data_IF_437538770215
#
_entry.id   IF_437538770215
#
_cell.length_a   1.000
_cell.length_b   1.000
_cell.length_c   1.000
_cell.angle_alpha   90.00
_cell.angle_beta   90.00
_cell.angle_gamma   90.00
#
_symmetry.space_group_name_H-M   'P 1'
#
loop_
_entity.id
_entity.type
_entity.pdbx_description
1 polymer ?
#
# COMPACT_ATOMS: atom_id res chain seq x y z
N UNK A 1 -5.24 7.64 11.57
CA UNK A 1 -4.62 8.44 11.01
C UNK A 1 -4.21 7.31 9.32
N UNK A 2 -4.73 7.43 8.29
CA UNK A 2 -4.40 6.46 7.01
C UNK A 2 -2.92 6.59 7.06
N UNK A 3 -2.74 5.55 5.73
CA UNK A 3 -1.29 5.59 5.73
C UNK A 3 -1.11 5.10 4.02
N UNK A 4 -1.16 6.06 2.53
CA UNK A 4 -1.28 5.21 1.45
C UNK A 4 -0.19 5.24 0.71
N UNK A 5 -0.20 4.07 0.48
CA UNK A 5 1.21 3.41 -0.53
C UNK A 5 1.05 3.06 -1.61
N UNK A 6 1.39 4.12 -2.85
CA UNK A 6 0.88 4.15 -4.05
C UNK A 6 2.19 4.08 -4.23
N UNK A 7 1.86 3.27 -5.61
CA UNK A 7 3.32 2.58 -6.66
C UNK A 7 3.00 1.91 -7.91
N UNK A 8 3.74 1.97 -9.24
CA UNK A 8 3.77 1.46 -10.09
C UNK A 8 4.09 -0.44 -9.73
N UNK A 9 3.32 -1.27 -10.35
CA UNK A 9 3.52 -2.43 -10.13
C UNK A 9 5.07 -2.67 -10.08
N UNK A 10 5.21 -3.15 -9.20
CA UNK A 10 6.69 -3.87 -9.32
C UNK A 10 7.72 -3.43 -9.16
N UNK A 11 7.04 -1.93 -8.52
CA UNK A 11 8.17 -0.49 -7.71
C UNK A 11 8.64 -0.88 -6.68
N UNK A 12 8.12 -1.93 -5.74
CA UNK A 12 8.97 -2.23 -4.53
C UNK A 12 7.52 -2.15 -3.33
N UNK A 13 6.08 -2.33 -3.83
CA UNK A 13 5.01 -2.23 -2.69
C UNK A 13 5.46 -2.99 -1.64
N UNK A 14 5.48 -4.71 -1.59
CA UNK A 14 5.34 -5.13 -0.53
C UNK A 14 6.58 -4.65 0.56
N UNK A 15 7.75 -4.61 0.04
CA UNK A 15 9.21 -4.01 0.90
C UNK A 15 8.60 -2.69 1.76
N UNK A 16 7.94 -1.73 0.73
CA UNK A 16 7.63 -0.48 1.83
C UNK A 16 6.71 -0.66 2.43
N UNK A 17 5.25 -1.56 2.13
CA UNK A 17 3.79 -1.77 2.97
C UNK A 17 5.15 -2.92 4.27
N UNK A 18 6.00 -3.80 4.06
CA UNK A 18 6.60 -4.27 5.45
C UNK A 18 7.50 -3.47 6.22
N UNK A 19 8.17 -2.02 5.67
CA UNK A 19 8.45 -1.26 6.40
C UNK A 19 7.70 -0.06 7.38
N UNK A 20 6.04 0.47 6.41
CA UNK A 20 5.19 0.81 7.26
C UNK A 20 4.35 -0.01 8.26
N UNK A 21 4.17 -1.41 8.42
CA UNK A 21 3.74 -1.69 9.64
C UNK A 21 5.17 -1.85 10.57
N UNK A 22 6.23 -2.31 10.52
CA UNK A 22 7.25 -2.48 11.71
C UNK A 22 7.22 -0.43 12.05
N UNK A 23 6.99 0.22 11.64
CA UNK A 23 7.39 1.71 11.84
C UNK A 23 5.63 1.70 12.71
N UNK A 24 4.87 1.45 12.33
CA UNK A 24 3.51 1.72 12.89
C UNK A 24 3.48 0.72 13.94
N UNK A 25 4.38 -0.78 14.75
CA UNK A 25 4.63 -1.14 16.08
C UNK A 25 4.12 -2.49 15.80
N UNK A 26 3.69 -2.80 14.38
CA UNK A 26 2.85 -4.34 13.93
C UNK A 26 4.08 -5.31 13.84
N UNK A 27 4.35 -5.89 15.19
CA UNK A 27 5.52 -6.77 15.04
C UNK A 27 4.95 -8.17 15.19
N UNK A 28 3.58 -8.57 14.34
CA UNK A 28 3.51 -9.72 13.92
C UNK A 28 4.88 -10.63 13.38
N UNK A 29 5.30 -11.67 13.98
CA UNK A 29 5.78 -12.49 13.24
C UNK A 29 4.84 -13.57 12.07
N UNK A 30 3.51 -13.15 12.06
CA UNK A 30 3.26 -13.83 11.17
C UNK A 30 3.32 -13.25 9.83
N UNK A 31 3.91 -13.85 8.62
CA UNK A 31 4.05 -13.79 7.55
C UNK A 31 2.81 -12.75 6.88
N UNK A 32 3.16 -11.65 6.87
CA UNK A 32 2.49 -10.19 6.45
C UNK A 32 2.05 -10.58 5.04
N UNK A 33 0.74 -10.35 5.37
CA UNK A 33 -0.22 -11.16 4.17
C UNK A 33 0.88 -10.85 2.22
N UNK A 34 1.51 -11.12 1.97
CA UNK A 34 2.65 -10.78 0.62
C UNK A 34 1.71 -11.07 -0.65
N UNK A 35 0.34 -11.66 -1.05
CA UNK A 35 -0.95 -11.50 -1.06
C UNK A 35 -1.72 -10.56 -1.39
N UNK A 36 -2.70 -10.27 -2.56
CA UNK A 36 -2.65 -9.10 -2.88
C UNK A 36 -4.18 -9.20 -1.95
N UNK A 37 -4.38 -10.03 -0.96
CA UNK A 37 -5.69 -10.27 -0.19
C UNK A 37 -6.52 -9.05 0.54
N UNK A 38 -5.42 -8.12 1.37
CA UNK A 38 -6.24 -7.35 2.27
C UNK A 38 -6.22 -6.28 2.23
N UNK A 39 -5.14 -4.92 1.59
CA UNK A 39 -4.83 -3.90 1.65
C UNK A 39 -4.97 -3.28 0.62
N UNK A 40 -5.05 -3.68 -0.83
CA UNK A 40 -4.77 -2.78 -1.99
C UNK A 40 -6.68 -2.25 -2.19
N UNK A 41 -6.78 -1.21 -2.69
CA UNK A 41 -8.24 -0.10 -2.50
C UNK A 41 -8.67 -1.24 -3.98
N UNK A 42 -8.31 -0.69 -5.20
CA UNK A 42 -9.16 -1.19 -6.11
C UNK A 42 -8.85 -2.69 -6.28
N UNK A 43 -9.16 -3.39 -5.96
CA UNK A 43 -9.02 -4.75 -5.41
C UNK A 43 -9.90 -5.10 -4.65
N UNK A 44 -10.27 -4.40 -3.13
CA UNK A 44 -11.16 -4.87 -1.98
C UNK A 44 -11.77 -4.09 -1.73
N UNK A 45 -11.63 -2.53 -2.47
CA UNK A 45 -12.81 -1.69 -2.14
C UNK A 45 -12.85 -1.20 -1.47
N UNK A 46 -14.12 0.41 -0.95
CA UNK A 46 -14.27 0.85 0.36
C UNK A 46 -14.57 0.60 1.29
N UNK A 47 -15.44 -0.49 1.61
CA UNK A 47 -15.78 -0.71 2.38
C UNK A 47 -15.08 -1.78 3.39
N UNK A 48 -14.17 -2.55 2.66
CA UNK A 48 -13.51 -3.66 3.54
C UNK A 48 -12.02 -2.93 3.99
N UNK A 49 -11.65 -1.32 3.38
CA UNK A 49 -10.83 -0.81 3.90
C UNK A 49 -11.16 -0.19 5.01
N UNK A 50 -13.00 0.31 5.00
CA UNK A 50 -13.13 0.86 6.43
C UNK A 50 -13.65 0.09 7.07
N UNK A 51 -13.10 -1.34 7.38
CA UNK A 51 -13.47 -2.38 7.82
C UNK A 51 -12.13 -2.25 9.01
N UNK A 52 -11.27 -2.27 8.29
CA UNK A 52 -10.11 -2.38 8.70
C UNK A 52 -9.42 -1.58 10.21
N UNK A 53 -8.46 -2.33 11.07
CA UNK A 53 -8.45 -1.39 12.47
C UNK A 53 -7.42 -0.53 11.89
N UNK A 54 -7.31 0.13 12.88
CA UNK A 54 -6.47 1.96 12.87
C UNK A 54 -5.25 1.59 13.33
N UNK A 55 -4.01 1.84 13.23
CA UNK A 55 -4.36 2.87 11.88
C UNK A 55 -3.99 1.80 10.79
N UNK A 56 -4.95 2.50 9.58
CA UNK A 56 -4.79 1.68 8.28
C UNK A 56 -3.74 1.60 7.45
N UNK A 57 -3.59 0.79 6.52
CA UNK A 57 -2.14 0.96 5.55
C UNK A 57 -2.98 0.11 4.35
N UNK A 58 -2.58 1.53 3.35
CA UNK A 58 -3.69 0.63 1.99
C UNK A 58 -2.43 0.67 1.10
N UNK A 59 -2.53 0.25 0.41
CA UNK A 59 -1.91 0.05 -0.79
C UNK A 59 -2.40 0.26 -2.22
N UNK A 60 -2.28 1.05 -3.41
CA UNK A 60 -2.79 1.26 -4.28
C UNK A 60 -1.50 1.28 -5.93
N UNK A 61 -2.19 1.24 -6.96
CA UNK A 61 -1.43 1.33 -8.42
C UNK A 61 -1.95 2.28 -9.05
N UNK A 62 -3.47 2.81 -8.45
CA UNK A 62 -4.09 3.96 -9.13
C UNK A 62 -3.53 4.87 -9.61
N UNK A 63 -3.85 5.68 -10.85
CA UNK A 63 -3.20 7.05 -11.32
C UNK A 63 -3.50 8.03 -10.53
N UNK A 64 -2.77 8.94 -10.18
CA UNK A 64 -2.79 10.68 -9.30
C UNK A 64 -4.44 10.70 -9.27
N UNK A 65 -4.46 10.59 -9.97
CA UNK A 65 -6.21 11.30 -10.17
C UNK A 65 -7.57 10.71 -9.98
N UNK A 66 -6.96 9.41 -9.47
CA UNK A 66 -7.91 8.37 -9.43
C UNK A 66 -7.56 8.17 -7.73
N UNK A 67 -6.42 8.10 -7.17
CA UNK A 67 -6.18 8.24 -6.01
C UNK A 67 -6.88 9.19 -4.85
N UNK A 68 -7.87 8.42 -3.67
CA UNK A 68 -8.41 8.88 -2.48
C UNK A 68 -7.52 10.01 -2.01
N UNK A 69 -7.59 11.42 -2.09
CA UNK A 69 -6.61 12.62 -1.15
C UNK A 69 -8.32 12.86 0.05
N UNK A 70 -7.13 13.24 0.99
CA UNK A 70 -7.26 13.46 2.05
C UNK A 70 -6.46 14.36 2.90
N UNK A 71 -6.92 15.39 3.29
CA UNK A 71 -5.90 16.37 4.05
C UNK A 71 -4.93 15.40 5.24
N UNK A 72 -5.76 14.93 6.25
CA UNK A 72 -5.54 13.91 7.17
C UNK A 72 -4.25 12.91 7.03
N UNK A 73 -4.66 12.06 5.82
CA UNK A 73 -4.24 10.50 5.40
C UNK A 73 -2.59 11.27 5.02
N UNK A 74 -1.75 9.94 4.87
CA UNK A 74 -0.32 10.43 4.56
C UNK A 74 -0.36 9.47 3.21
N UNK A 75 0.65 10.02 2.20
CA UNK A 75 0.83 9.33 1.09
C UNK A 75 2.73 9.26 0.76
N UNK A 76 2.57 7.92 0.66
CA UNK A 76 4.09 7.78 0.09
C UNK A 76 3.81 6.81 -1.39
N UNK A 77 4.47 7.74 -1.96
CA UNK A 77 4.67 6.82 -3.39
C UNK A 77 6.19 6.91 -3.69
N UNK A 78 5.85 5.55 -4.35
CA UNK A 78 7.60 4.60 -4.79
C UNK A 78 7.43 4.30 -6.31
N UNK A 79 8.85 5.06 -6.30
CA UNK A 79 9.22 5.34 -7.91
C UNK A 79 10.23 3.90 -7.89
N UNK A 80 10.39 3.24 -9.19
CA UNK A 80 11.72 2.56 -9.88
C UNK A 80 11.74 2.91 -10.76
N UNK A 81 13.17 2.73 -11.74
CA UNK A 81 13.69 2.48 -12.79
C UNK A 81 12.82 2.12 -13.93
N UNK A 82 12.07 2.32 -14.97
CA UNK A 82 10.99 1.69 -15.73
C UNK A 82 11.35 0.36 -16.05
N UNK A 83 13.07 0.72 -16.47
CA UNK A 83 13.44 -0.52 -16.69
C UNK A 83 13.90 -2.01 -15.88
N UNK A 84 13.90 -1.73 -14.75
CA UNK A 84 13.78 -2.50 -14.04
C UNK A 84 12.32 -3.01 -13.37
N UNK A 85 11.49 -2.17 -13.55
CA UNK A 85 10.43 -2.46 -13.63
C UNK A 85 9.68 -3.75 -14.27
N UNK A 86 9.86 -3.49 -15.79
CA UNK A 86 9.74 -4.33 -17.50
C UNK A 86 10.22 -5.76 -16.67
N UNK A 87 11.35 -5.77 -16.53
CA UNK A 87 11.80 -6.87 -15.93
C UNK A 87 11.39 -7.77 -15.07
N UNK A 88 10.66 -6.76 -13.72
CA UNK A 88 10.33 -7.79 -12.38
C UNK A 88 9.12 -8.28 -12.69
N UNK A 89 8.39 -7.60 -13.79
CA UNK A 89 6.85 -7.84 -13.67
C UNK A 89 6.50 -9.32 -14.00
#
# INVERSE_FOLDING_TARGET
>A
GDVFIDTFPKCGTNWTKRIVQLLVGENSSQESDYGLSTSFFEMVGRDTIAALPEPRIITSHLAYELLPKHVQARYIYVVRNPKDCCVSY
#
